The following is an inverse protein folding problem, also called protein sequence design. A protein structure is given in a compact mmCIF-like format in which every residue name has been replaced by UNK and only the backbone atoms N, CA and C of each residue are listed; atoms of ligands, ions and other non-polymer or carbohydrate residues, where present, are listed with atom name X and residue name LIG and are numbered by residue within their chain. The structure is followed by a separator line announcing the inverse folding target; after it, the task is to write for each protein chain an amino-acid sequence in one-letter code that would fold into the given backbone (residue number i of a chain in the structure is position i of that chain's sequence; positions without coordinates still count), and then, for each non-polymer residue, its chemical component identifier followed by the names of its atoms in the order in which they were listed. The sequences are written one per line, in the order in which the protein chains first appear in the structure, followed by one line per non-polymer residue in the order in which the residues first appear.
data_IF_354539838676
#
_entry.id   IF_354539838676
#
_cell.length_a   1.000
_cell.length_b   1.000
_cell.length_c   1.000
_cell.angle_alpha   90.00
_cell.angle_beta   90.00
_cell.angle_gamma   90.00
#
_symmetry.space_group_name_H-M   'P 1'
#
loop_
_entity.id
_entity.type
_entity.pdbx_description
1 polymer ?
#
# COMPACT_ATOMS: atom_id res chain seq x y z
N UNK A 1 15.02 -4.03 -24.68
CA UNK A 1 15.77 -3.45 -23.08
C UNK A 1 15.67 -1.83 -23.63
N UNK A 2 16.27 -1.65 -25.38
CA UNK A 2 16.47 -0.37 -25.44
C UNK A 2 15.31 0.80 -25.10
N UNK A 3 13.90 0.41 -25.01
CA UNK A 3 12.51 1.75 -25.14
C UNK A 3 12.18 1.56 -23.43
N UNK A 4 12.88 1.02 -22.12
CA UNK A 4 12.18 0.77 -21.13
C UNK A 4 12.52 1.72 -19.88
N UNK A 5 13.75 2.83 -20.97
CA UNK A 5 14.37 4.12 -20.22
C UNK A 5 14.00 5.64 -21.24
N UNK A 6 13.67 5.63 -22.21
CA UNK A 6 13.20 6.31 -22.91
C UNK A 6 12.04 7.16 -22.94
N UNK A 7 12.04 8.30 -22.02
CA UNK A 7 11.35 9.43 -22.00
C UNK A 7 11.50 10.35 -22.49
N UNK A 8 10.41 10.71 -23.11
CA UNK A 8 9.83 12.02 -23.80
C UNK A 8 10.40 13.33 -22.99
N UNK A 9 11.83 14.15 -22.84
CA UNK A 9 11.75 15.34 -22.01
C UNK A 9 10.41 16.14 -22.66
N UNK A 10 9.38 16.86 -21.57
CA UNK A 10 8.35 17.84 -21.78
C UNK A 10 8.56 18.86 -20.73
N UNK A 11 8.16 19.68 -20.70
CA UNK A 11 8.07 20.99 -20.35
C UNK A 11 6.30 21.22 -19.99
N UNK A 12 6.16 21.78 -18.63
CA UNK A 12 4.91 21.92 -17.98
C UNK A 12 3.95 23.04 -19.16
N UNK A 13 2.73 22.66 -19.94
CA UNK A 13 1.70 23.28 -20.05
C UNK A 13 0.64 23.38 -19.02
N UNK A 14 -0.14 24.43 -19.19
CA UNK A 14 -1.17 24.36 -18.04
C UNK A 14 -2.92 23.64 -18.89
N UNK A 15 -2.58 22.83 -19.73
CA UNK A 15 -3.78 22.24 -19.97
C UNK A 15 -3.18 21.03 -20.56
N UNK A 16 -1.98 20.23 -20.57
CA UNK A 16 -1.44 19.76 -21.03
C UNK A 16 -0.92 18.22 -20.32
N UNK A 17 -1.85 17.38 -20.13
CA UNK A 17 -1.23 16.12 -19.15
C UNK A 17 -0.06 15.34 -20.00
N UNK A 18 0.72 15.12 -19.04
CA UNK A 18 1.98 14.46 -19.24
C UNK A 18 1.70 12.50 -19.14
N UNK A 19 2.04 12.01 -20.19
CA UNK A 19 1.67 10.66 -21.20
C UNK A 19 2.52 9.60 -20.14
N UNK A 20 2.67 8.63 -19.90
CA UNK A 20 3.34 7.65 -19.29
C UNK A 20 4.82 7.42 -19.92
N UNK A 21 4.98 8.04 -21.19
CA UNK A 21 6.25 7.79 -22.25
C UNK A 21 6.87 9.62 -21.89
N UNK A 22 6.63 9.96 -21.28
CA UNK A 22 6.88 11.09 -21.26
C UNK A 22 7.52 11.67 -19.61
N UNK A 23 8.37 12.77 -19.58
CA UNK A 23 9.21 12.82 -18.38
C UNK A 23 9.17 14.76 -18.31
N UNK A 24 8.94 15.22 -16.90
CA UNK A 24 9.10 16.66 -17.02
C UNK A 24 10.97 16.42 -16.27
N UNK A 25 11.35 17.68 -16.36
CA UNK A 25 12.96 17.85 -15.78
C UNK A 25 13.07 17.21 -14.50
N UNK A 26 14.07 16.56 -14.48
CA UNK A 26 14.35 15.49 -13.32
C UNK A 26 14.63 16.16 -11.71
N UNK A 27 14.76 17.71 -11.77
CA UNK A 27 14.08 17.98 -10.31
C UNK A 27 12.65 17.57 -9.94
N UNK A 28 11.79 17.90 -11.00
CA UNK A 28 10.36 17.54 -10.84
C UNK A 28 9.75 17.02 -10.76
N UNK A 29 10.78 15.92 -11.70
CA UNK A 29 10.08 13.97 -11.14
C UNK A 29 10.69 13.64 -10.52
N UNK A 30 12.00 13.94 -9.53
CA UNK A 30 12.18 13.65 -8.12
C UNK A 30 11.08 14.07 -6.91
N UNK A 31 10.98 15.70 -7.08
CA UNK A 31 10.06 16.11 -6.27
C UNK A 31 8.30 15.55 -6.71
N UNK A 32 8.03 14.93 -7.31
CA UNK A 32 7.20 14.04 -7.85
C UNK A 32 6.66 12.73 -7.40
N UNK A 33 8.06 12.31 -7.51
CA UNK A 33 8.22 10.61 -6.98
C UNK A 33 8.16 11.21 -5.92
N UNK A 34 8.38 11.67 -4.42
CA UNK A 34 8.87 11.93 -3.22
C UNK A 34 7.46 12.20 -3.02
N UNK A 35 6.31 13.18 -3.78
CA UNK A 35 4.68 13.44 -3.20
C UNK A 35 4.22 11.93 -3.48
N UNK A 36 4.32 11.28 -4.54
CA UNK A 36 3.56 9.87 -4.79
C UNK A 36 4.22 8.53 -3.50
N UNK A 37 5.78 8.76 -2.98
CA UNK A 37 5.88 8.17 -1.89
C UNK A 37 5.13 8.52 -0.32
N UNK A 38 4.83 9.81 -0.21
CA UNK A 38 4.32 10.53 0.67
C UNK A 38 3.00 10.03 0.57
N UNK A 39 2.25 10.03 -0.38
CA UNK A 39 1.01 9.46 -0.66
C UNK A 39 0.35 8.11 -0.30
N UNK A 40 1.17 7.50 -0.75
CA UNK A 40 0.93 5.94 -0.40
C UNK A 40 1.52 5.54 0.94
N UNK A 41 1.88 6.48 1.87
CA UNK A 41 2.76 6.15 3.05
C UNK A 41 2.07 5.63 4.21
N UNK A 42 0.93 6.10 4.18
CA UNK A 42 -0.25 5.66 5.09
C UNK A 42 -0.59 4.34 4.78
N UNK A 43 -0.90 3.97 3.67
CA UNK A 43 -1.03 2.91 3.54
C UNK A 43 -0.65 1.70 4.01
N UNK A 44 0.71 2.00 2.89
CA UNK A 44 2.15 0.84 3.05
C UNK A 44 2.43 0.45 4.60
N UNK A 45 2.41 1.35 5.47
CA UNK A 45 3.06 1.16 6.57
C UNK A 45 2.06 1.28 7.60
N UNK A 46 0.30 1.44 7.27
CA UNK A 46 -0.71 0.49 8.48
C UNK A 46 -0.60 -0.91 7.93
N UNK A 47 -0.63 -1.48 6.88
CA UNK A 47 -1.10 -2.80 6.48
C UNK A 47 0.11 -3.84 7.39
N UNK A 48 0.93 -2.96 7.33
CA UNK A 48 2.48 -4.24 7.39
C UNK A 48 1.83 -4.30 9.16
N UNK A 49 1.72 -3.50 9.62
CA UNK A 49 2.07 -2.78 11.52
C UNK A 49 0.73 -3.81 11.69
N UNK A 50 -0.72 -4.05 11.00
CA UNK A 50 -2.02 -4.56 11.43
C UNK A 50 -1.35 -6.63 11.43
N UNK A 51 -0.26 -6.71 10.52
CA UNK A 51 -0.45 -7.76 10.24
C UNK A 51 0.99 -8.63 11.02
N UNK A 52 1.83 -7.60 11.69
CA UNK A 52 3.02 -7.69 11.95
C UNK A 52 4.33 -8.13 11.95
N UNK A 53 3.80 -7.42 10.67
CA UNK A 53 5.48 -7.36 9.72
C UNK A 53 6.09 -6.29 10.23
N UNK A 54 7.39 -6.54 9.98
CA UNK A 54 8.63 -5.33 9.67
C UNK A 54 7.88 -3.78 8.79
N UNK A 55 7.52 -2.74 8.78
CA UNK A 55 7.24 -1.95 8.44
C UNK A 55 8.47 -1.52 7.15
N UNK A 56 9.86 -1.46 7.27
CA UNK A 56 10.54 -1.54 6.70
C UNK A 56 10.91 -2.03 5.15
N UNK A 57 10.97 -3.67 6.03
CA UNK A 57 11.14 -4.76 4.75
C UNK A 57 9.42 -4.35 3.94
N UNK A 58 8.29 -4.14 4.21
CA UNK A 58 7.12 -3.65 3.44
C UNK A 58 7.53 -2.48 2.35
N UNK A 59 7.97 -1.48 2.97
CA UNK A 59 8.50 -0.31 2.48
C UNK A 59 9.86 -0.58 1.15
N UNK A 60 10.51 -1.52 1.45
CA UNK A 60 11.52 -2.37 0.62
C UNK A 60 10.91 -2.76 -0.65
N UNK A 61 10.19 -3.73 -0.25
CA UNK A 61 9.43 -4.69 -1.11
C UNK A 61 8.41 -3.87 -1.73
N UNK A 62 8.38 -2.93 -1.59
CA UNK A 62 7.10 -2.03 -2.38
C UNK A 62 7.88 -1.21 -3.51
N UNK A 63 8.91 -0.58 -3.14
CA UNK A 63 10.03 -0.83 -3.63
C UNK A 63 10.79 -1.45 -4.95
N UNK A 64 11.25 -2.39 -4.39
CA UNK A 64 11.47 -3.53 -5.29
C UNK A 64 10.15 -4.23 -6.46
N UNK A 65 8.83 -4.69 -5.48
CA UNK A 65 7.88 -4.79 -6.21
C UNK A 65 7.57 -3.72 -7.54
N UNK A 66 7.11 -2.77 -7.59
CA UNK A 66 7.14 -1.44 -8.51
C UNK A 66 8.38 -1.37 -9.38
N UNK A 67 9.17 -1.57 -9.13
CA UNK A 67 10.46 -1.65 -10.23
C UNK A 67 10.39 -3.01 -11.11
N UNK A 68 9.71 -3.96 -10.25
CA UNK A 68 9.66 -5.64 -11.07
C UNK A 68 8.71 -5.06 -12.10
N UNK A 69 7.08 -4.73 -11.51
CA UNK A 69 6.09 -4.22 -12.51
C UNK A 69 6.30 -3.58 -13.47
N UNK A 70 7.49 -2.37 -13.26
CA UNK A 70 7.53 -1.57 -14.37
C UNK A 70 8.43 -2.16 -15.49
N UNK A 71 9.48 -3.12 -15.10
CA UNK A 71 10.05 -3.55 -15.65
C UNK A 71 9.13 -4.98 -16.77
N UNK A 72 8.38 -5.43 -16.16
CA UNK A 72 7.39 -6.84 -16.78
C UNK A 72 6.22 -5.59 -17.61
N UNK A 73 5.44 -4.82 -17.22
CA UNK A 73 4.45 -4.25 -17.79
C UNK A 73 5.42 -3.16 -19.15
N UNK A 74 7.05 -3.11 -19.09
CA UNK A 74 7.42 -2.72 -20.51
C UNK A 74 7.61 -1.10 -20.17
N UNK A 75 7.52 -0.70 -18.79
CA UNK A 75 7.26 1.21 -18.81
C UNK A 75 5.73 1.46 -18.98
N UNK A 76 4.99 1.27 -19.93
CA UNK A 76 3.82 1.40 -20.38
C UNK A 76 2.61 1.78 -18.98
N UNK A 77 2.92 1.32 -18.08
CA UNK A 77 1.57 1.26 -17.12
C UNK A 77 2.11 2.02 -15.67
N UNK A 78 1.39 3.53 -15.53
CA UNK A 78 1.97 4.16 -14.93
C UNK A 78 1.26 3.25 -13.28
N UNK A 79 2.34 2.60 -12.36
CA UNK A 79 1.50 2.48 -11.04
C UNK A 79 2.55 2.22 -10.00
N UNK A 80 2.05 2.23 -9.10
CA UNK A 80 2.78 1.95 -7.97
C UNK A 80 2.28 0.44 -6.92
N UNK A 81 3.38 -0.15 -6.76
CA UNK A 81 3.31 -1.72 -6.01
C UNK A 81 3.18 -1.27 -4.28
N UNK A 82 2.08 -1.16 -3.41
CA UNK A 82 2.09 -1.29 -1.99
C UNK A 82 1.83 -2.38 -1.30
N UNK A 83 1.45 -2.50 0.13
CA UNK A 83 0.95 -3.53 0.80
C UNK A 83 0.01 -3.83 0.34
N UNK A 84 -1.17 -5.01 0.43
CA UNK A 84 -2.73 -4.96 -0.14
C UNK A 84 -3.37 -5.37 1.14
N UNK A 85 -4.52 -4.84 1.58
CA UNK A 85 -4.77 -4.50 2.86
C UNK A 85 -5.76 -6.15 2.86
N UNK A 86 -6.12 -6.47 1.47
CA UNK A 86 -7.16 -7.74 1.61
C UNK A 86 -6.22 -9.12 2.10
N UNK A 87 -5.08 -8.70 2.72
CA UNK A 87 -4.05 -10.18 3.61
C UNK A 87 -4.33 -9.64 4.87
N UNK A 88 -5.23 -8.83 5.45
CA UNK A 88 -4.86 -8.30 6.74
C UNK A 88 -5.77 -9.49 7.43
N UNK A 89 -6.90 -9.63 7.27
CA UNK A 89 -7.79 -10.80 7.57
C UNK A 89 -7.10 -12.26 7.28
N UNK A 90 -6.72 -12.58 6.42
CA UNK A 90 -6.69 -14.11 6.33
C UNK A 90 -5.01 -14.56 7.10
N UNK A 91 -4.03 -13.31 6.90
CA UNK A 91 -2.76 -13.27 7.83
C UNK A 91 -3.16 -13.65 9.08
N UNK A 92 -3.88 -12.60 9.83
CA UNK A 92 -4.26 -12.56 11.04
C UNK A 92 -5.03 -13.57 11.71
N UNK A 93 -6.00 -14.96 10.86
CA UNK A 93 -6.58 -15.66 11.00
C UNK A 93 -5.50 -17.14 10.39
N UNK A 94 -4.14 -17.20 9.20
CA UNK A 94 -3.56 -18.07 9.56
C UNK A 94 -2.32 -18.16 10.70
N UNK A 95 -1.98 -17.10 11.25
CA UNK A 95 -0.86 -17.00 12.01
C UNK A 95 -1.81 -17.12 13.55
N UNK A 96 -2.80 -16.73 14.31
CA UNK A 96 -3.42 -16.11 15.10
C UNK A 96 -2.75 -14.77 15.55
N UNK A 97 -2.22 -14.31 14.95
CA UNK A 97 -1.62 -12.94 15.56
C UNK A 97 -3.15 -12.17 16.22
N UNK A 98 -2.54 -11.29 17.25
CA UNK A 98 -3.23 -10.68 18.22
C UNK A 98 -3.49 -9.09 17.91
N UNK A 99 -2.89 -8.74 16.92
CA UNK A 99 -3.06 -7.39 16.50
C UNK A 99 -2.04 -6.11 16.79
N UNK A 100 -1.06 -6.97 18.07
CA UNK A 100 -0.07 -5.87 18.69
C UNK A 100 0.75 -6.50 18.29
N UNK A 101 1.89 -5.68 18.46
CA UNK A 101 3.71 -6.19 17.76
C UNK A 101 4.28 -6.85 17.10
N UNK A 102 5.56 -7.74 17.20
CA UNK A 102 6.04 -8.73 15.62
C UNK A 102 4.45 -9.91 15.74
N UNK A 103 5.08 -10.30 14.58
CA UNK A 103 3.77 -11.60 14.46
C UNK A 103 4.70 -13.03 14.62
N UNK A 104 4.36 -13.72 15.85
CA UNK A 104 5.34 -14.25 15.72
C UNK A 104 4.94 -15.72 15.40
N UNK A 105 4.08 -15.83 14.06
CA UNK A 105 4.16 -17.39 13.20
C UNK A 105 3.70 -16.17 11.83
N UNK A 106 5.05 -15.38 11.62
CA UNK A 106 5.24 -14.72 10.27
C UNK A 106 5.22 -15.61 9.24
N UNK A 107 6.26 -16.86 9.17
CA UNK A 107 6.45 -17.20 7.94
C UNK A 107 5.10 -18.60 7.60
N UNK A 108 4.63 -18.40 8.03
CA UNK A 108 3.36 -19.11 8.01
C UNK A 108 2.86 -18.34 6.63
N UNK A 109 2.36 -17.22 7.51
CA UNK A 109 2.03 -16.14 6.75
C UNK A 109 2.51 -16.09 5.18
N UNK A 110 3.87 -15.72 5.14
CA UNK A 110 4.76 -15.60 3.72
C UNK A 110 4.68 -16.90 2.81
N UNK A 111 4.48 -18.18 3.55
CA UNK A 111 4.23 -18.94 2.42
C UNK A 111 2.84 -19.31 1.59
N UNK A 112 1.71 -18.83 2.97
CA UNK A 112 0.45 -18.34 1.59
C UNK A 112 0.21 -17.30 0.90
N UNK A 113 1.20 -15.97 1.22
CA UNK A 113 1.46 -14.96 0.39
C UNK A 113 2.20 -15.12 -0.95
N UNK A 114 3.51 -16.33 -0.67
CA UNK A 114 4.56 -16.89 -2.00
C UNK A 114 3.26 -17.51 -2.88
N UNK A 115 2.78 -18.45 -2.18
CA UNK A 115 1.57 -19.45 -2.64
C UNK A 115 0.52 -18.61 -3.57
N UNK A 116 0.12 -17.52 -2.78
CA UNK A 116 -0.82 -16.42 -2.97
C UNK A 116 -0.11 -15.68 -4.63
N UNK A 117 1.09 -15.17 -4.58
CA UNK A 117 1.61 -14.62 -5.65
C UNK A 117 1.81 -15.58 -7.19
N UNK A 118 2.23 -17.33 -6.60
CA UNK A 118 2.22 -18.21 -7.46
C UNK A 118 1.03 -18.09 -8.28
N UNK A 119 -0.05 -18.22 -7.75
CA UNK A 119 -1.31 -18.33 -8.56
C UNK A 119 -1.65 -17.07 -9.07
N UNK A 120 -1.38 -15.59 -8.44
CA UNK A 120 -1.67 -14.75 -9.19
C UNK A 120 -0.76 -14.44 -10.45
N UNK A 121 0.32 -14.95 -10.48
CA UNK A 121 1.35 -15.26 -11.83
C UNK A 121 0.60 -15.95 -12.71
N UNK A 122 0.08 -17.28 -12.24
CA UNK A 122 -0.55 -18.01 -13.27
C UNK A 122 -1.59 -17.75 -13.82
N UNK A 123 -2.60 -16.95 -13.37
CA UNK A 123 -3.86 -16.55 -13.79
C UNK A 123 -3.42 -14.94 -14.67
N UNK A 124 -2.00 -14.35 -14.50
CA UNK A 124 -2.03 -13.46 -15.55
C UNK A 124 -1.17 -14.20 -16.23
N UNK A 125 -0.25 -15.00 -16.13
CA UNK A 125 0.38 -16.10 -17.67
C UNK A 125 -0.81 -16.06 -18.73
N UNK A 126 -2.10 -16.69 -17.58
CA UNK A 126 -3.40 -17.75 -18.49
C UNK A 126 -3.90 -15.97 -19.16
N UNK A 127 -4.01 -14.99 -18.71
CA UNK A 127 -4.60 -13.74 -19.43
C UNK A 127 -3.92 -13.17 -20.11
N UNK A 128 -2.22 -13.85 -20.41
CA UNK A 128 -1.67 -13.14 -21.48
C UNK A 128 -2.04 -14.04 -22.71
N UNK A 129 -2.09 -15.27 -22.27
CA UNK A 129 -1.97 -16.11 -23.48
C UNK A 129 -3.92 -16.05 -24.04
N UNK A 130 -4.61 -15.71 -23.27
CA UNK A 130 -6.23 -16.12 -23.99
C UNK A 130 -6.71 -14.71 -24.24
N UNK A 131 -6.32 -13.54 -23.71
CA UNK A 131 -6.66 -12.28 -23.46
C UNK A 131 -7.72 -12.03 -22.15
N UNK A 132 -8.06 -10.42 -21.96
CA UNK A 132 -8.98 -10.32 -20.60
C UNK A 132 -10.30 -10.06 -20.36
N UNK A 133 -11.21 -10.19 -21.43
CA UNK A 133 -12.34 -10.43 -22.08
C UNK A 133 -12.92 -11.53 -21.12
N UNK A 134 -12.28 -12.40 -20.51
CA UNK A 134 -13.33 -13.61 -19.82
C UNK A 134 -13.23 -12.95 -18.31
N UNK A 135 -11.62 -12.02 -18.36
CA UNK A 135 -11.66 -12.08 -16.49
C UNK A 135 -12.39 -10.97 -16.14
N UNK A 136 -13.05 -9.78 -17.35
CA UNK A 136 -14.01 -8.69 -17.45
C UNK A 136 -15.21 -9.02 -17.26
N UNK A 137 -15.85 -10.36 -18.14
CA UNK A 137 -17.33 -11.20 -17.75
C UNK A 137 -17.22 -11.37 -16.40
N UNK A 138 -16.52 -11.95 -15.57
CA UNK A 138 -16.33 -12.47 -14.18
C UNK A 138 -16.24 -11.34 -13.22
N UNK A 139 -15.64 -10.20 -13.33
CA UNK A 139 -15.19 -9.35 -12.50
C UNK A 139 -16.04 -8.56 -12.89
N UNK A 140 -17.45 -8.42 -13.38
CA UNK A 140 -18.07 -6.99 -13.85
C UNK A 140 -18.16 -5.68 -12.54
N UNK A 141 -18.12 -4.42 -12.60
CA UNK A 141 -17.86 -4.04 -11.72
C UNK A 141 -18.70 -3.55 -10.53
N UNK A 142 -19.86 -4.32 -10.86
CA UNK A 142 -20.98 -4.62 -9.25
C UNK A 142 -20.27 -5.78 -8.47
N UNK A 143 -19.38 -6.65 -8.93
CA UNK A 143 -18.80 -7.59 -8.29
C UNK A 143 -17.13 -7.56 -7.57
N UNK A 144 -16.65 -6.34 -8.23
CA UNK A 144 -15.18 -6.02 -7.67
C UNK A 144 -15.92 -4.83 -6.89
N UNK A 145 -17.13 -4.11 -6.95
CA UNK A 145 -17.49 -3.06 -5.54
C UNK A 145 -17.98 -3.98 -4.77
N UNK A 146 -18.66 -5.31 -5.02
CA UNK A 146 -19.28 -6.07 -3.63
C UNK A 146 -17.88 -6.50 -2.54
N UNK A 147 -17.53 -7.37 -3.63
CA UNK A 147 -15.70 -7.94 -2.65
C UNK A 147 -14.96 -6.71 -2.02
N UNK A 148 -14.80 -5.42 -2.90
CA UNK A 148 -13.78 -4.87 -1.77
C UNK A 148 -14.93 -4.07 -0.97
N UNK A 149 -16.15 -3.68 -0.99
CA UNK A 149 -16.90 -3.28 0.08
C UNK A 149 -16.95 -4.31 0.96
N UNK A 150 -17.05 -5.34 1.08
CA UNK A 150 -17.35 -6.79 1.89
C UNK A 150 -15.61 -6.52 3.23
N UNK A 151 -14.73 -6.63 2.17
CA UNK A 151 -13.22 -6.34 2.54
C UNK A 151 -13.25 -5.33 3.75
N UNK A 152 -13.37 -4.24 3.10
CA UNK A 152 -13.76 -2.80 3.63
C UNK A 152 -14.66 -3.11 5.42
N UNK A 153 -15.78 -3.59 4.88
CA UNK A 153 -16.39 -3.73 5.96
C UNK A 153 -16.21 -4.82 7.08
N UNK A 154 -15.73 -6.09 6.82
CA UNK A 154 -15.24 -6.97 7.45
C UNK A 154 -13.91 -6.47 8.09
N UNK A 155 -12.68 -5.98 7.41
CA UNK A 155 -11.54 -5.28 8.14
C UNK A 155 -11.50 -3.88 9.21
N UNK A 156 -12.83 -3.06 9.21
CA UNK A 156 -13.15 -2.12 9.65
C UNK A 156 -13.11 -3.03 11.22
N UNK A 157 -14.15 -3.92 11.90
CA UNK A 157 -14.31 -4.47 13.08
C UNK A 157 -12.98 -4.63 13.83
N UNK A 158 -11.49 -4.85 12.97
CA UNK A 158 -10.48 -5.95 13.33
C UNK A 158 -9.71 -4.18 14.47
N UNK A 159 -10.11 -3.12 14.40
CA UNK A 159 -9.36 -2.07 14.91
C UNK A 159 -10.12 -1.46 16.27
N UNK A 160 -11.63 -1.86 16.04
CA UNK A 160 -12.53 -1.19 17.29
C UNK A 160 -11.93 -2.44 18.31
N UNK A 161 -12.16 -3.52 18.11
CA UNK A 161 -11.97 -4.93 18.96
C UNK A 161 -10.51 -4.67 19.62
N UNK A 162 -9.59 -5.02 19.09
CA UNK A 162 -8.36 -5.10 19.20
C UNK A 162 -7.02 -4.01 19.65
N UNK A 163 -7.57 -2.49 18.97
CA UNK A 163 -6.73 -1.58 19.04
C UNK A 163 -7.11 -0.38 19.89
N UNK A 164 -8.26 -0.78 20.47
CA UNK A 164 -8.49 0.06 22.28
C UNK A 164 -8.61 -0.75 23.09
N UNK A 165 -7.55 -0.93 23.79
CA UNK A 165 -7.64 -1.95 24.89
C UNK A 165 -8.30 -1.19 26.41
N UNK A 166 -8.23 0.04 26.41
CA UNK A 166 -8.32 0.97 27.17
C UNK A 166 -9.31 2.12 27.19
N UNK A 167 -10.34 2.88 28.12
CA UNK A 167 -11.57 3.77 27.70
C UNK A 167 -10.47 5.07 26.60
N UNK A 168 -9.26 5.25 27.56
CA UNK A 168 -8.46 6.34 26.72
C UNK A 168 -8.09 6.01 25.40
N UNK A 169 -7.65 4.62 24.61
CA UNK A 169 -7.35 4.51 23.51
C UNK A 169 -8.52 4.49 22.52
N UNK A 170 -9.46 3.96 23.14
CA UNK A 170 -11.08 4.01 22.56
C UNK A 170 -11.42 5.90 22.18
N UNK A 171 -11.69 6.82 22.98
CA UNK A 171 -11.61 8.59 22.92
C UNK A 171 -10.04 8.91 22.16
N UNK A 172 -8.91 7.95 22.01
CA UNK A 172 -7.74 8.53 21.12
C UNK A 172 -7.78 7.93 19.46
N UNK A 173 -8.81 6.76 19.36
CA UNK A 173 -9.16 6.62 17.74
C UNK A 173 -10.49 7.40 17.75
N UNK A 174 -11.30 7.64 18.46
CA UNK A 174 -12.25 8.45 17.73
C UNK A 174 -11.28 9.80 17.69
N UNK A 175 -10.92 10.40 18.20
CA UNK A 175 -10.01 12.30 17.95
C UNK A 175 -9.14 11.93 16.76
N UNK A 176 -8.66 10.25 16.82
CA UNK A 176 -7.98 10.58 15.59
C UNK A 176 -8.86 10.16 14.13
N UNK A 177 -10.30 9.60 14.06
CA UNK A 177 -10.89 9.29 13.10
C UNK A 177 -11.53 11.05 13.07
N UNK A 178 -11.49 11.81 13.94
CA UNK A 178 -12.09 12.83 13.72
C UNK A 178 -11.19 13.82 12.88
N UNK A 179 -10.21 13.59 13.17
CA UNK A 179 -8.57 14.22 12.57
C UNK A 179 -8.44 13.77 11.12
N UNK A 180 -8.43 12.25 10.98
CA UNK A 180 -8.90 12.61 9.33
C UNK A 180 -9.61 12.70 8.93
N UNK A 181 -10.80 13.04 9.35
CA UNK A 181 -12.38 13.72 8.55
C UNK A 181 -12.28 15.15 8.59
N UNK A 182 -11.77 15.72 9.65
CA UNK A 182 -11.51 17.12 10.08
C UNK A 182 -10.48 17.82 8.43
N UNK A 183 -9.62 16.75 8.26
CA UNK A 183 -8.58 16.60 6.65
C UNK A 183 -8.97 16.59 5.92
N UNK A 184 -9.98 15.91 5.85
CA UNK A 184 -10.52 15.61 4.55
C UNK A 184 -11.53 16.53 3.91
N UNK A 185 -12.62 17.27 5.18
CA UNK A 185 -13.20 18.12 4.90
C UNK A 185 -12.77 19.61 4.25
N UNK A 186 -11.91 19.80 5.51
CA UNK A 186 -11.49 21.46 5.17
C UNK A 186 -10.00 21.41 4.53
N UNK A 187 -9.41 20.35 4.51
CA UNK A 187 -8.10 20.64 3.84
C UNK A 187 -8.67 20.88 1.83
N UNK A 188 -8.04 21.26 1.52
CA UNK A 188 -7.71 21.47 -0.48
C UNK A 188 -6.51 20.68 -1.06
N UNK A 189 -6.20 20.55 -2.52
CA UNK A 189 -5.20 20.30 -3.04
C UNK A 189 -4.76 19.12 -2.43
N UNK A 190 -3.32 19.21 -2.06
CA UNK A 190 -2.87 17.87 -2.09
C UNK A 190 -2.85 17.58 -0.34
N UNK A 191 -3.40 18.56 0.47
CA UNK A 191 -3.14 17.80 2.16
C UNK A 191 -4.18 17.29 2.18
N UNK A 192 -5.48 17.42 1.14
CA UNK A 192 -6.91 16.57 1.07
C UNK A 192 -6.50 15.29 0.53
N UNK A 193 -5.20 14.75 0.50
CA UNK A 193 -5.04 13.98 -0.85
C UNK A 193 -3.94 12.94 0.50
N UNK A 194 -3.42 13.52 1.11
CA UNK A 194 -2.83 13.21 2.57
C UNK A 194 -3.45 13.22 3.86
N UNK A 195 -4.79 12.89 3.60
CA UNK A 195 -5.35 12.79 5.23
C UNK A 195 -5.85 12.08 5.78
N UNK A 196 -5.12 11.08 5.35
CA UNK A 196 -4.42 9.57 6.09
C UNK A 196 -3.72 10.29 7.04
N UNK A 197 -2.35 10.77 6.28
CA UNK A 197 -0.79 11.15 7.06
C UNK A 197 -1.38 12.18 7.80
N UNK A 198 -1.67 13.31 7.56
CA UNK A 198 -2.06 14.68 7.77
C UNK A 198 -3.30 13.76 8.95
N UNK A 199 -3.72 13.30 9.42
CA UNK A 199 -4.58 13.25 10.48
C UNK A 199 -3.80 11.94 10.89
N UNK A 200 -3.20 11.34 10.92
CA UNK A 200 -1.90 10.56 11.76
C UNK A 200 -1.48 11.15 12.29
N UNK A 201 -0.32 12.15 11.88
CA UNK A 201 0.33 13.30 12.27
C UNK A 201 -0.19 14.58 13.31
N UNK A 202 -1.81 15.07 12.62
CA UNK A 202 -2.16 15.82 14.19
C UNK A 202 -2.88 14.66 15.14
N UNK A 203 -3.05 13.69 14.92
CA UNK A 203 -3.55 12.89 16.39
C UNK A 203 -2.37 12.03 17.09
N UNK A 204 -1.38 12.00 16.51
CA UNK A 204 0.26 11.75 17.03
C UNK A 204 0.10 12.69 18.11
N UNK A 205 0.29 14.00 17.93
CA UNK A 205 0.53 15.53 18.52
C UNK A 205 -0.50 15.37 19.42
N UNK A 206 -1.53 15.13 19.03
CA UNK A 206 -2.71 15.60 19.99
C UNK A 206 -2.30 13.91 21.17
N UNK A 207 -1.98 13.04 21.05
CA UNK A 207 -1.91 11.74 21.83
C UNK A 207 -0.48 12.59 22.62
N UNK A 208 0.54 12.45 21.87
CA UNK A 208 2.02 13.17 22.76
C UNK A 208 1.56 14.04 24.02
N UNK A 209 0.91 15.23 23.62
CA UNK A 209 0.21 16.12 24.45
C UNK A 209 -0.43 15.70 25.69
N UNK A 210 -1.19 14.54 25.26
CA UNK A 210 -2.19 14.21 26.26
C UNK A 210 -1.51 13.09 27.18
N UNK A 211 -0.48 12.39 26.61
CA UNK A 211 0.47 11.65 27.66
C UNK A 211 1.38 12.11 28.33
N UNK A 212 2.50 12.57 27.20
CA UNK A 212 3.84 13.02 27.50
C UNK A 212 3.37 14.57 28.33
N UNK A 213 2.25 15.46 28.27
CA UNK A 213 2.17 16.50 28.61
C UNK A 213 1.45 16.54 29.84
N UNK A 214 0.16 15.57 30.11
CA UNK A 214 -0.90 15.27 30.92
C UNK A 214 -0.56 14.21 31.77
N UNK A 215 0.15 13.38 31.35
CA UNK A 215 0.15 12.08 32.30
C UNK A 215 -0.71 11.03 31.75
N UNK A 216 -1.93 11.49 31.24
CA UNK A 216 -2.69 10.55 30.38
C UNK A 216 -2.48 9.52 29.82
N UNK A 217 -2.29 8.37 30.12
CA UNK A 217 -1.70 6.84 29.44
C UNK A 217 -0.45 6.74 29.38
N UNK A 218 0.07 6.00 27.89
CA UNK A 218 1.28 5.83 27.93
C UNK A 218 1.89 6.55 26.98
N UNK A 219 3.25 7.24 27.74
CA UNK A 219 3.89 8.17 26.91
C UNK A 219 5.01 7.83 25.64
N UNK A 220 4.75 8.64 25.06
CA UNK A 220 5.71 8.12 23.35
C UNK A 220 6.70 8.35 23.62
N UNK A 221 7.56 6.73 23.94
CA UNK A 221 8.92 7.03 24.08
C UNK A 221 9.86 7.21 22.27
N UNK A 222 10.63 8.70 22.16
CA UNK A 222 11.36 8.24 20.83
C UNK A 222 12.83 8.37 21.18
N UNK A 223 13.48 7.66 21.92
CA UNK A 223 14.72 7.21 22.55
C UNK A 223 15.14 6.10 21.46
N UNK A 224 14.17 5.51 20.83
CA UNK A 224 14.25 4.08 20.59
C UNK A 224 14.27 4.85 18.53
N UNK A 225 13.78 6.30 18.36
CA UNK A 225 14.13 6.52 17.13
C UNK A 225 15.42 7.19 17.36
N UNK A 226 15.76 7.83 18.28
CA UNK A 226 16.99 8.45 18.56
C UNK A 226 18.54 7.71 18.27
N UNK A 227 18.18 7.02 18.61
CA UNK A 227 19.25 5.41 18.94
C UNK A 227 19.43 4.81 17.85
N UNK A 228 18.04 4.58 17.13
CA UNK A 228 18.50 3.91 15.89
C UNK A 228 19.28 4.60 14.45
N UNK A 229 19.65 3.79 13.98
CA UNK A 229 21.02 4.02 12.75
C UNK A 229 20.06 4.61 11.68
N UNK A 230 20.38 5.24 11.18
CA UNK A 230 19.85 6.21 9.75
C UNK A 230 20.16 4.67 8.65
N UNK A 231 21.10 4.07 8.66
CA UNK A 231 20.98 3.35 7.55
C UNK A 231 21.24 1.41 8.19
N UNK A 232 21.01 0.55 7.63
CA UNK A 232 21.02 -0.71 8.24
C UNK A 232 19.82 -1.88 7.78
N UNK A 233 20.61 -2.80 7.83
CA UNK A 233 19.41 -3.86 6.89
C UNK A 233 18.32 -4.18 7.84
N UNK A 234 16.56 -4.60 7.12
CA UNK A 234 15.72 -4.76 7.67
C UNK A 234 15.56 -6.19 8.19
N UNK A 235 15.07 -6.73 8.69
CA UNK A 235 15.04 -7.53 9.35
C UNK A 235 13.96 -8.82 8.48
N UNK A 236 14.80 -9.63 7.47
CA UNK A 236 14.71 -10.66 6.69
C UNK A 236 13.76 -11.94 6.97
N UNK A 237 12.63 -12.16 7.03
CA UNK A 237 12.19 -13.76 7.08
C UNK A 237 12.05 -14.70 5.92
N UNK A 238 12.03 -15.92 6.61
CA UNK A 238 12.20 -16.86 5.43
C UNK A 238 10.33 -17.62 5.89
N UNK A 239 10.03 -18.03 4.18
CA UNK A 239 8.64 -18.11 3.91
C UNK A 239 8.73 -19.90 4.62
N UNK A 240 7.55 -20.68 5.05
CA UNK A 240 7.61 -21.76 6.00
C UNK A 240 6.05 -22.44 4.90
N UNK A 241 6.45 -22.74 3.96
CA UNK A 241 5.33 -23.85 3.27
C UNK A 241 4.02 -24.58 4.36
N UNK A 242 3.51 -24.48 5.07
CA UNK A 242 2.12 -25.03 5.10
C UNK A 242 0.98 -25.16 4.13
N UNK A 243 0.73 -26.44 4.07
CA UNK A 243 -0.63 -26.82 3.00
C UNK A 243 -1.96 -25.55 3.64
N UNK A 244 -2.03 -25.70 4.84
CA UNK A 244 -3.79 -25.09 5.52
C UNK A 244 -3.59 -23.68 5.06
N UNK A 245 -2.14 -22.98 5.37
CA UNK A 245 -1.79 -21.76 5.54
C UNK A 245 -2.49 -21.20 4.19
N UNK A 246 -1.32 -21.84 3.08
CA UNK A 246 -1.80 -21.46 1.92
C UNK A 246 -3.16 -21.77 1.26
N UNK A 247 -3.83 -22.46 1.84
CA UNK A 247 -5.13 -22.81 1.47
C UNK A 247 -5.59 -21.72 1.72
N UNK A 248 -5.81 -21.03 2.33
CA UNK A 248 -6.69 -20.18 3.54
C UNK A 248 -6.22 -18.64 2.58
N UNK A 249 -4.55 -18.52 2.46
CA UNK A 249 -4.16 -17.00 1.75
C UNK A 249 -4.30 -17.02 0.57
N UNK A 250 -3.50 -17.87 -0.59
CA UNK A 250 -3.63 -18.49 -1.71
C UNK A 250 -5.73 -17.66 -2.26
N UNK A 251 -6.46 -17.64 -2.44
CA UNK A 251 -7.57 -16.87 -2.84
C UNK A 251 -7.59 -15.86 -2.88
N UNK A 252 -6.97 -14.85 -2.03
CA UNK A 252 -6.58 -13.25 -1.71
C UNK A 252 -6.25 -13.13 -3.71
N UNK A 253 -5.50 -14.21 -4.13
CA UNK A 253 -5.02 -14.09 -6.11
C UNK A 253 -6.07 -13.55 -6.76
N UNK A 254 -7.62 -13.92 -6.52
CA UNK A 254 -8.52 -13.46 -6.91
C UNK A 254 -9.45 -11.82 -6.66
N UNK A 255 -8.91 -11.41 -5.40
CA UNK A 255 -9.33 -10.28 -4.83
C UNK A 255 -8.08 -9.68 -5.62
N UNK A 256 -7.20 -9.67 -5.68
CA UNK A 256 -6.41 -9.06 -6.40
C UNK A 256 -6.42 -8.72 -8.30
N UNK A 257 -6.53 -10.07 -8.58
CA UNK A 257 -7.35 -9.64 -10.43
C UNK A 257 -7.99 -8.81 -10.43
N UNK A 258 -9.28 -8.48 -8.99
CA UNK A 258 -10.46 -7.63 -9.36
C UNK A 258 -9.74 -6.16 -9.00
N UNK A 259 -9.38 -5.81 -8.00
CA UNK A 259 -8.44 -4.95 -7.70
C UNK A 259 -7.96 -4.26 -8.78
N UNK A 260 -6.83 -5.10 -9.20
CA UNK A 260 -6.12 -4.08 -10.19
C UNK A 260 -6.75 -4.20 -11.50
N UNK A 261 -7.47 -4.90 -12.19
CA UNK A 261 -8.04 -5.16 -13.18
C UNK A 261 -8.97 -3.74 -13.03
N UNK A 262 -9.60 -3.20 -11.94
CA UNK A 262 -10.31 -1.71 -11.41
C UNK A 262 -9.23 -0.90 -11.84
N UNK A 263 -8.05 -1.34 -10.96
CA UNK A 263 -7.25 0.21 -10.97
C UNK A 263 -5.90 0.52 -12.64
N UNK A 264 -6.45 -0.28 -13.14
CA UNK A 264 -6.02 -0.31 -14.77
C UNK A 264 -6.73 0.45 -15.28
N UNK A 265 -7.87 -0.20 -15.46
CA UNK A 265 -9.31 0.34 -16.05
C UNK A 265 -9.67 1.72 -15.52
N UNK A 266 -9.22 2.59 -14.38
CA UNK A 266 -9.21 3.88 -14.05
C UNK A 266 -7.90 4.90 -14.33
N UNK A 267 -6.76 4.00 -14.39
CA UNK A 267 -5.52 4.45 -15.21
C UNK A 267 -5.93 4.57 -16.74
N UNK A 268 -6.70 3.97 -17.42
CA UNK A 268 -6.78 3.91 -19.08
C UNK A 268 -7.97 4.98 -19.31
N UNK A 269 -9.08 5.38 -18.25
CA UNK A 269 -9.73 6.00 -18.47
C UNK A 269 -9.14 7.52 -18.47
N UNK A 270 -8.33 7.70 -17.28
CA UNK A 270 -7.44 8.76 -17.12
C UNK A 270 -6.70 8.99 -18.33
N UNK A 271 -5.76 8.34 -18.63
CA UNK A 271 -4.56 8.35 -19.50
C UNK A 271 -5.28 8.71 -21.20
N UNK A 272 -6.50 7.98 -21.60
CA UNK A 272 -7.19 7.53 -22.54
C UNK A 272 -6.51 6.64 -23.79
N UNK A 273 -5.97 5.71 -22.86
CA UNK A 273 -5.25 4.95 -23.59
C UNK A 273 -5.65 3.85 -22.94
N UNK A 274 -6.26 2.41 -24.19
CA UNK A 274 -6.08 1.09 -24.03
C UNK A 274 -5.08 0.56 -22.87
N UNK A 275 -5.71 0.11 -21.65
CA UNK A 275 -4.61 -0.68 -20.77
C UNK A 275 -4.81 -1.97 -20.64
N UNK A 276 -5.81 -2.59 -21.72
CA UNK A 276 -6.43 -4.27 -21.59
C UNK A 276 -4.93 -5.01 -21.87
N UNK A 277 -4.19 -4.47 -23.18
CA UNK A 277 -2.98 -5.57 -23.37
C UNK A 277 -1.64 -5.55 -22.70
N UNK A 278 -2.34 -4.68 -21.90
CA UNK A 278 -0.99 -5.07 -20.52
C UNK A 278 -1.26 -5.83 -18.95
N UNK A 279 -3.01 -6.13 -19.14
CA UNK A 279 -3.43 -6.70 -18.25
C UNK A 279 -2.53 -7.80 -17.40
N UNK A 280 -2.58 -8.24 -18.28
CA UNK A 280 -1.90 -10.03 -18.17
C UNK A 280 -0.18 -10.07 -17.80
N UNK A 281 -0.01 -8.93 -18.45
CA UNK A 281 1.32 -8.40 -18.20
C UNK A 281 1.74 -7.54 -16.22
N UNK A 282 0.87 -7.32 -16.02
CA UNK A 282 0.28 -6.31 -15.06
C UNK A 282 -0.26 -7.64 -13.69
N UNK A 283 -0.66 -8.32 -14.17
CA UNK A 283 -1.22 -9.55 -13.29
C UNK A 283 0.13 -10.36 -12.69
N UNK A 284 0.76 -10.50 -13.73
CA UNK A 284 2.59 -11.20 -13.99
C UNK A 284 3.24 -10.36 -13.06
N UNK A 285 3.53 -8.97 -13.38
CA UNK A 285 4.37 -8.08 -12.59
C UNK A 285 3.86 -7.97 -10.71
N UNK A 286 2.62 -7.90 -10.42
CA UNK A 286 2.41 -8.13 -9.22
C UNK A 286 2.22 -9.23 -8.85
N UNK A 287 1.58 -10.47 -9.33
CA UNK A 287 2.20 -11.68 -8.91
C UNK A 287 3.72 -11.78 -8.32
N UNK A 288 4.57 -11.42 -9.14
CA UNK A 288 6.07 -11.87 -8.69
C UNK A 288 6.30 -11.20 -8.04
N UNK A 289 5.86 -9.65 -7.99
CA UNK A 289 6.31 -9.05 -6.71
C UNK A 289 5.83 -9.42 -5.45
N UNK A 290 4.80 -10.18 -5.41
CA UNK A 290 3.96 -10.72 -4.80
C UNK A 290 5.09 -11.58 -3.71
N UNK A 291 5.26 -12.62 -4.93
CA UNK A 291 6.09 -14.07 -4.83
C UNK A 291 7.58 -13.37 -4.11
N UNK A 292 8.35 -11.99 -4.48
CA UNK A 292 9.31 -11.30 -4.59
C UNK A 292 9.37 -11.19 -2.63
N UNK A 293 8.14 -10.12 -2.27
CA UNK A 293 7.75 -9.76 -1.13
C UNK A 293 8.06 -11.18 0.11
N UNK A 294 6.86 -11.80 -0.01
CA UNK A 294 6.51 -13.12 0.14
C UNK A 294 8.27 -13.87 0.54
N UNK A 295 8.99 -13.76 -0.17
CA UNK A 295 10.43 -14.32 0.02
C UNK A 295 11.38 -14.04 0.97
N UNK A 296 11.15 -12.68 1.42
CA UNK A 296 11.86 -12.26 2.19
C UNK A 296 10.96 -11.49 3.25
N UNK A 297 10.17 -11.72 3.66
CA UNK A 297 9.39 -11.03 5.14
C UNK A 297 8.70 -10.07 4.84
N UNK A 298 8.28 -9.48 3.33
CA UNK A 298 8.12 -8.78 3.39
C UNK A 298 6.00 -9.14 2.65
N UNK A 299 5.40 -8.23 2.75
CA UNK A 299 3.36 -8.03 2.75
C UNK A 299 3.11 -8.71 1.50
N UNK A 300 1.85 -9.50 0.98
CA UNK A 300 2.00 -9.18 -0.24
C UNK A 300 0.99 -8.02 -0.99
N UNK A 301 1.47 -7.24 -1.81
CA UNK A 301 1.45 -5.97 -2.66
C UNK A 301 0.31 -5.89 -3.61
N UNK A 302 0.11 -4.79 -3.98
CA UNK A 302 -0.84 -5.02 -5.18
C UNK A 302 -0.88 -3.61 -5.47
N UNK A 303 -1.50 -2.92 -6.85
CA UNK A 303 -1.24 -1.85 -6.96
C UNK A 303 -1.79 -0.62 -6.49
N UNK A 304 -1.78 0.85 -5.99
CA UNK A 304 -2.39 1.35 -5.28
C UNK A 304 -3.65 2.71 -5.59
N UNK A 305 -4.69 2.90 -5.42
CA UNK A 305 -5.86 3.56 -5.69
C UNK A 305 -5.61 4.60 -5.25
N UNK A 306 -4.79 5.02 -3.96
CA UNK A 306 -4.08 6.23 -3.73
C UNK A 306 -3.08 7.23 -4.60
N UNK A 307 -2.30 6.38 -5.26
CA UNK A 307 -1.32 7.17 -6.61
C UNK A 307 -2.27 6.92 -7.61
N UNK A 308 -3.15 6.26 -7.88
CA UNK A 308 -4.39 6.83 -9.08
C UNK A 308 -5.19 7.84 -8.97
N UNK A 309 -5.05 7.95 -7.73
CA UNK A 309 -5.66 9.43 -7.40
C UNK A 309 -4.94 11.00 -7.56
N UNK A 310 -3.70 10.10 -7.53
CA UNK A 310 -2.61 11.46 -6.95
C UNK A 310 -2.85 11.90 -8.91
N UNK A 311 -2.45 10.72 -9.75
CA UNK A 311 -2.54 11.04 -10.82
C UNK A 311 -3.57 12.18 -11.24
N UNK A 312 -4.71 11.48 -11.31
CA UNK A 312 -5.95 11.81 -11.50
C UNK A 312 -6.28 13.23 -11.35
N UNK A 313 -5.58 14.28 -10.23
CA UNK A 313 -5.11 15.50 -10.14
C UNK A 313 -4.46 16.24 -10.68
N UNK A 314 -3.19 15.65 -10.75
CA UNK A 314 -1.92 16.42 -11.18
C UNK A 314 -1.64 16.44 -12.63
N UNK A 315 -2.81 15.11 -12.97
CA UNK A 315 -2.76 14.63 -14.47
C UNK A 315 -1.30 14.37 -15.27
N UNK A 316 -0.05 13.77 -14.28
CA UNK A 316 0.53 13.52 -14.91
C UNK A 316 1.41 11.70 -14.55
N UNK A 317 1.40 11.10 -15.24
CA UNK A 317 0.86 10.17 -15.39
C UNK A 317 2.19 8.85 -16.35
N UNK A 318 3.95 10.11 -16.12
CA UNK A 318 5.00 9.60 -15.93
C UNK A 318 5.24 8.66 -15.56
N UNK A 319 5.86 7.14 -15.89
CA UNK A 319 6.44 6.14 -15.28
C UNK A 319 7.51 6.41 -14.75
N UNK A 320 8.10 7.46 -15.42
CA UNK A 320 9.83 8.12 -14.68
C UNK A 320 9.48 8.63 -13.28
N UNK A 321 8.44 8.78 -12.54
CA UNK A 321 8.00 9.38 -11.58
C UNK A 321 8.29 7.94 -10.49
N UNK A 322 7.51 6.80 -10.99
CA UNK A 322 6.78 6.05 -10.26
C UNK A 322 8.48 5.08 -9.98
N UNK A 323 9.19 5.47 -10.84
CA UNK A 323 10.51 4.60 -10.45
C UNK A 323 11.55 5.33 -9.83
N UNK A 324 11.42 6.55 -9.81
CA UNK A 324 11.81 7.56 -8.41
C UNK A 324 11.59 7.12 -7.25
N UNK A 325 9.84 6.90 -7.33
CA UNK A 325 9.37 7.01 -5.98
C UNK A 325 9.63 5.47 -5.63
N UNK A 326 10.00 4.39 -6.49
CA UNK A 326 10.32 2.95 -5.84
C UNK A 326 11.83 3.24 -5.20
N UNK A 327 12.75 3.70 -6.02
CA UNK A 327 14.07 3.97 -5.62
C UNK A 327 14.40 5.11 -3.80
N UNK A 328 13.21 6.04 -3.72
CA UNK A 328 13.40 6.31 -2.70
C UNK A 328 12.92 5.24 -1.74
N UNK A 329 11.70 4.61 -2.28
CA UNK A 329 11.61 3.51 -1.02
C UNK A 329 12.69 2.42 -0.57
N UNK A 330 13.29 1.86 -1.50
CA UNK A 330 13.85 1.03 -1.48
C UNK A 330 15.19 1.87 -0.35
N UNK A 331 15.86 3.03 -0.18
CA UNK A 331 16.53 4.03 0.59
C UNK A 331 15.58 4.09 1.74
N UNK A 332 14.56 4.27 2.22
CA UNK A 332 13.61 3.96 3.47
C UNK A 332 13.30 2.70 3.75
N UNK A 333 13.69 1.63 3.19
CA UNK A 333 13.75 0.86 3.81
C UNK A 333 14.90 0.29 4.12
N UNK A 334 16.00 1.17 3.78
CA UNK A 334 17.19 0.74 4.37
C UNK A 334 17.50 1.37 5.80
N UNK A 335 16.51 1.97 6.01
CA UNK A 335 16.77 3.04 7.23
C UNK A 335 15.79 2.63 8.30
N UNK A 336 16.40 2.16 9.71
CA UNK A 336 16.14 1.41 10.82
C UNK A 336 15.81 2.73 11.12
N UNK A 337 15.76 4.02 11.55
CA UNK A 337 15.25 5.60 12.14
C UNK A 337 13.94 5.61 11.56
N UNK A 338 13.83 5.24 10.05
CA UNK A 338 11.98 5.35 9.85
C UNK A 338 11.45 4.45 10.05
N UNK A 339 12.21 3.13 9.99
CA UNK A 339 11.21 1.90 11.25
C UNK A 339 10.97 2.09 12.35
N UNK A 340 11.77 2.72 13.36
CA UNK A 340 11.67 3.13 15.00
C UNK A 340 10.68 4.36 14.34
N UNK A 341 10.66 5.14 13.93
CA UNK A 341 9.81 6.56 13.96
C UNK A 341 8.09 5.59 13.19
N UNK A 342 8.44 5.23 12.59
CA UNK A 342 6.55 4.11 12.20
C UNK A 342 6.12 3.67 13.20
N UNK A 343 7.10 2.79 14.13
CA UNK A 343 6.48 2.02 15.49
C UNK A 343 6.62 2.45 16.26
N UNK A 344 7.25 4.55 16.61
CA UNK A 344 6.46 5.07 17.41
C UNK A 344 5.55 5.54 17.48
N UNK A 345 4.21 4.77 16.48
CA UNK A 345 2.92 5.55 16.36
C UNK A 345 2.08 5.21 17.27
N UNK A 346 1.56 5.68 18.21
CA UNK A 346 0.76 4.58 19.66
C UNK A 346 -0.44 3.50 18.38
N UNK A 347 -0.36 2.64 19.61
CA UNK A 347 -1.23 1.77 18.74
C UNK A 347 -3.15 2.43 18.73
N UNK A 348 -3.73 2.94 19.54
CA UNK A 348 -4.28 4.01 19.34
C UNK A 348 -5.07 5.10 18.15
N UNK A 349 -3.94 5.48 18.04
CA UNK A 349 -3.84 6.31 16.75
C UNK A 349 -4.12 5.55 15.68
N UNK A 350 -3.08 4.73 14.97
CA UNK A 350 -3.59 3.38 14.30
C UNK A 350 -4.75 2.85 14.27
N UNK A 351 -5.02 2.52 15.39
CA UNK A 351 -6.79 2.07 15.33
C UNK A 351 -7.46 2.41 14.96
N UNK A 352 -7.76 4.26 15.10
CA UNK A 352 -8.73 5.33 14.26
C UNK A 352 -8.40 5.66 12.83
N UNK A 353 -7.43 5.33 12.84
CA UNK A 353 -6.51 5.64 10.98
C UNK A 353 -7.02 4.35 10.29
N UNK A 354 -6.90 3.06 11.20
CA UNK A 354 -7.62 2.18 10.37
C UNK A 354 -9.09 2.02 10.28
N UNK A 355 -10.13 2.21 10.89
CA UNK A 355 -11.34 2.18 11.16
C UNK A 355 -11.71 3.78 9.17
N UNK A 356 -10.95 4.75 9.81
CA UNK A 356 -10.98 5.39 8.47
C UNK A 356 -10.51 4.83 7.02
N UNK A 357 -9.57 4.00 6.85
CA UNK A 357 -8.93 3.36 5.85
C UNK A 357 -10.19 2.72 5.62
N UNK A 358 -10.43 1.83 6.39
CA UNK A 358 -11.68 0.75 5.93
C UNK A 358 -12.55 1.28 5.83
N UNK A 359 -12.95 2.02 6.19
CA UNK A 359 -14.38 2.72 5.89
C UNK A 359 -14.40 3.28 4.37
N UNK A 360 -12.79 4.30 4.08
CA UNK A 360 -13.14 4.61 2.76
C UNK A 360 -12.98 3.48 1.53
N UNK A 361 -12.22 2.56 1.89
CA UNK A 361 -12.37 1.42 1.03
C UNK A 361 -13.68 0.50 0.90
N UNK A 362 -14.65 0.54 2.01
CA UNK A 362 -15.74 0.12 1.82
C UNK A 362 -16.64 1.12 0.95
N UNK A 363 -16.69 2.39 1.09
CA UNK A 363 -17.33 2.90 0.53
C UNK A 363 -16.59 3.57 -1.53
N UNK A 364 -15.73 3.11 -1.67
CA UNK A 364 -15.52 3.45 -2.72
C UNK A 364 -14.94 1.97 -3.83
N UNK A 365 -15.63 1.37 -2.89
CA UNK A 365 -16.66 -0.20 -4.19
C UNK A 365 -17.87 0.29 -4.63
#
# INVERSE_FOLDING_TARGET
MAWLMRWRPVTVGPEKAIAPDERLSWPQTAALGLQHVIAMFGATVLAPLLMGFDPNVAVLMSGVGTLLFFFLTGGRVPSYLGSSFAFIGVVIAATGYAGSGPNPNLPLALGGIVACGVLYTAIGLLVSATGSGWVERLMPPVVTGAVVAVIGLNLAAVPIKNMAPTPFDAWMQAATFLSVALVAVHARGMLQRLLILAGLVQASLIYALLTNGFGLGTPIDLSKVAAAPWFGLPSFHAPVFDGAAMLMIAPVALILVAENLGHLKAVGAMTGRDMSPFLGRAFVGDGLATIASGAVGGTGVTTYAENVGVMAATRIYSTAVFVFAALMALVLGFSPKFGALIQAIPLAVMGGVSIVVFGLIAIAA
#
